data_IF_256853599165
#
_entry.id   IF_256853599165
#
_cell.length_a   1.000
_cell.length_b   1.000
_cell.length_c   1.000
_cell.angle_alpha   90.00
_cell.angle_beta   90.00
_cell.angle_gamma   90.00
#
_symmetry.space_group_name_H-M   'P 1'
#
loop_
_entity.id
_entity.type
_entity.pdbx_description
1 polymer ?
#
# COMPACT_ATOMS: atom_id res chain seq x y z
N UNK A 1 11.83 10.91 -3.58
CA UNK A 1 12.93 11.49 -3.74
C UNK A 1 13.77 10.24 -3.90
N UNK A 2 12.97 8.60 -3.86
CA UNK A 2 13.89 7.18 -3.65
C UNK A 2 13.71 7.17 -5.30
N UNK A 3 12.60 7.80 -6.18
CA UNK A 3 11.83 7.58 -7.47
C UNK A 3 13.23 8.26 -8.40
N UNK A 4 13.72 9.14 -7.77
CA UNK A 4 14.77 9.88 -8.43
C UNK A 4 16.36 9.33 -8.29
N UNK A 5 16.36 8.37 -6.35
CA UNK A 5 17.53 7.61 -6.42
C UNK A 5 17.36 6.62 -7.14
N UNK A 6 16.56 6.15 -7.89
CA UNK A 6 16.57 4.77 -8.92
C UNK A 6 16.74 5.10 -9.83
N UNK A 7 16.45 6.06 -10.63
CA UNK A 7 16.90 6.95 -12.12
C UNK A 7 18.12 7.33 -12.13
N UNK A 8 18.93 7.55 -11.11
CA UNK A 8 20.18 8.00 -10.88
C UNK A 8 21.00 6.59 -10.69
N UNK A 9 20.47 5.66 -10.43
CA UNK A 9 21.14 4.55 -10.51
C UNK A 9 21.07 3.58 -11.57
N UNK A 10 20.06 4.25 -12.63
CA UNK A 10 19.60 3.12 -13.98
C UNK A 10 18.79 2.30 -13.76
N UNK A 11 18.50 1.90 -12.06
CA UNK A 11 17.04 0.87 -12.03
C UNK A 11 16.22 1.19 -12.96
N UNK A 12 15.47 -0.24 -13.24
CA UNK A 12 13.99 0.07 -13.76
C UNK A 12 13.36 0.12 -12.63
N UNK A 13 12.63 0.95 -12.88
CA UNK A 13 10.85 0.53 -12.36
C UNK A 13 10.28 -0.55 -12.60
N UNK A 14 9.56 -1.52 -11.40
CA UNK A 14 9.07 -2.49 -11.05
C UNK A 14 7.53 -2.27 -10.70
N UNK A 15 7.70 -1.14 -10.04
CA UNK A 15 6.13 -0.93 -9.30
C UNK A 15 4.83 -1.01 -10.02
N UNK A 16 4.93 -1.03 -11.22
CA UNK A 16 3.72 -1.33 -12.75
C UNK A 16 3.42 -2.87 -12.78
N UNK A 17 4.94 -3.54 -12.03
CA UNK A 17 4.75 -5.36 -13.12
C UNK A 17 4.67 -5.96 -11.70
N UNK A 18 4.94 -5.60 -10.72
CA UNK A 18 5.50 -6.17 -9.06
C UNK A 18 4.78 -5.41 -8.15
N UNK A 19 3.60 -4.75 -7.93
CA UNK A 19 2.67 -4.55 -7.01
C UNK A 19 1.89 -5.14 -6.32
N UNK A 20 1.79 -5.66 -4.62
CA UNK A 20 1.15 -6.17 -4.00
C UNK A 20 0.10 -5.65 -3.52
N UNK A 21 -0.34 -4.87 -4.29
CA UNK A 21 -1.99 -4.27 -3.71
C UNK A 21 -2.62 -3.50 -4.94
N UNK A 22 -3.67 -3.68 -5.39
CA UNK A 22 -4.67 -2.79 -6.26
C UNK A 22 -4.84 -1.06 -6.35
N UNK A 23 -4.18 -0.56 -4.86
CA UNK A 23 -4.24 0.80 -4.56
C UNK A 23 -2.08 0.97 -4.55
N UNK A 24 -2.19 0.94 -5.90
CA UNK A 24 -0.97 1.58 -6.61
C UNK A 24 -0.89 3.44 -5.93
N UNK A 25 -0.34 3.85 -5.61
CA UNK A 25 0.32 4.87 -4.77
C UNK A 25 -1.04 5.86 -4.39
N UNK A 26 -1.22 4.41 -3.07
CA UNK A 26 -2.78 4.82 -2.66
C UNK A 26 -4.22 5.39 -3.19
N UNK A 27 -3.59 5.57 -5.20
CA UNK A 27 -5.00 5.69 -5.81
C UNK A 27 -5.81 4.58 -5.69
N UNK A 28 -7.29 4.74 -5.50
CA UNK A 28 -8.32 4.05 -5.73
C UNK A 28 -9.35 4.34 -6.81
N UNK A 29 -9.08 3.49 -7.61
CA UNK A 29 -10.12 3.51 -9.27
C UNK A 29 -11.57 4.67 -9.02
N UNK A 30 -11.85 5.60 -9.55
CA UNK A 30 -12.99 6.13 -9.60
C UNK A 30 -12.94 7.27 -8.56
N UNK A 31 -11.96 7.86 -7.76
CA UNK A 31 -12.22 8.83 -6.61
C UNK A 31 -10.77 9.54 -6.73
N UNK A 32 -11.18 10.80 -6.17
CA UNK A 32 -9.81 11.72 -5.90
C UNK A 32 -8.62 11.41 -5.29
N UNK A 33 -7.27 11.58 -5.38
CA UNK A 33 -6.57 11.21 -4.78
C UNK A 33 -6.38 11.72 -3.00
N UNK A 34 -6.70 12.67 -3.05
CA UNK A 34 -7.05 12.56 -1.33
C UNK A 34 -7.71 11.90 -0.78
N UNK A 35 -8.76 11.17 -1.31
CA UNK A 35 -9.76 10.30 -0.63
C UNK A 35 -9.59 9.20 -0.99
N UNK A 36 -8.76 8.41 -1.88
CA UNK A 36 -7.40 7.55 -1.85
C UNK A 36 -7.08 7.39 -0.57
N UNK A 37 -6.09 8.50 -0.91
CA UNK A 37 -4.91 8.09 0.73
C UNK A 37 -5.83 7.95 2.20
N UNK A 38 -7.15 8.61 2.16
CA UNK A 38 -8.10 8.09 3.86
C UNK A 38 -8.58 7.12 3.32
N UNK A 39 -9.00 6.36 2.19
CA UNK A 39 -9.45 5.16 1.97
C UNK A 39 -8.60 4.42 2.55
N UNK A 40 -7.10 4.32 1.74
CA UNK A 40 -5.93 3.25 1.84
C UNK A 40 -5.65 3.05 3.26
N UNK A 41 -5.59 4.01 3.88
CA UNK A 41 -5.16 4.51 5.49
C UNK A 41 -6.02 3.63 6.18
N UNK A 42 -7.35 3.55 6.21
CA UNK A 42 -8.52 2.79 6.92
C UNK A 42 -7.88 1.24 6.47
N UNK A 43 -7.60 1.00 5.69
CA UNK A 43 -7.65 -0.41 4.94
C UNK A 43 -6.66 -0.49 5.67
N UNK A 44 -5.21 -0.24 5.49
CA UNK A 44 -4.24 -0.60 6.09
C UNK A 44 -4.48 -0.44 7.88
N UNK A 45 -4.88 0.46 8.47
CA UNK A 45 -5.25 0.29 9.81
C UNK A 45 -6.29 -1.13 10.15
N UNK A 46 -7.32 -1.27 9.52
CA UNK A 46 -8.30 -2.86 9.44
C UNK A 46 -7.53 -3.62 9.54
N UNK A 47 -6.43 -3.94 8.23
CA UNK A 47 -5.54 -5.39 8.40
C UNK A 47 -4.50 -4.86 9.40
N UNK A 48 -3.77 -4.45 9.59
CA UNK A 48 -3.05 -4.40 10.95
C UNK A 48 -3.71 -5.31 11.95
N UNK A 49 -5.11 -4.39 12.57
CA UNK A 49 -6.04 -4.98 13.46
C UNK A 49 -6.74 -6.33 13.69
N UNK A 50 -7.13 -6.84 11.69
CA UNK A 50 -7.51 -7.93 11.63
C UNK A 50 -6.06 -8.95 11.91
N UNK A 51 -4.87 -8.52 11.86
CA UNK A 51 -4.53 -9.65 11.68
C UNK A 51 -3.63 -9.68 13.63
N UNK A 52 -3.84 -9.20 14.15
CA UNK A 52 -3.49 -8.70 15.21
C UNK A 52 -4.25 -9.60 16.00
N UNK A 53 -5.91 -9.50 15.95
CA UNK A 53 -6.94 -10.20 16.24
C UNK A 53 -6.99 -11.75 16.27
N UNK A 54 -6.33 -11.96 15.05
CA UNK A 54 -6.43 -13.37 14.23
C UNK A 54 -5.18 -14.29 15.00
N UNK A 55 -4.33 -13.28 15.26
CA UNK A 55 -2.81 -14.09 16.00
C UNK A 55 -3.45 -14.19 17.64
N UNK A 56 -4.20 -13.28 18.18
CA UNK A 56 -4.21 -13.51 19.26
C UNK A 56 -4.89 -14.44 19.49
N UNK A 57 -6.13 -14.62 18.73
CA UNK A 57 -7.37 -15.81 19.01
C UNK A 57 -6.92 -16.79 18.95
N UNK A 58 -5.39 -17.52 17.81
CA UNK A 58 -4.21 -18.28 17.66
C UNK A 58 -3.87 -18.93 18.63
N UNK A 59 -3.46 -18.13 19.72
CA UNK A 59 -2.37 -18.55 20.51
C UNK A 59 -3.29 -18.33 22.08
N UNK A 60 -4.30 -18.11 22.12
CA UNK A 60 -5.37 -18.78 23.50
C UNK A 60 -5.77 -20.31 22.98
#
# INVERSE_FOLDING_TARGET
>A
PLDIAAELLGLKDITEENNWTPFLDYTVPGLPDWLGYIVAGIIGVAVVLALGLTIQKLLE
#
